data_IF_880781177507
#
_entry.id   IF_880781177507
#
_cell.length_a   1.000
_cell.length_b   1.000
_cell.length_c   1.000
_cell.angle_alpha   90.00
_cell.angle_beta   90.00
_cell.angle_gamma   90.00
#
_symmetry.space_group_name_H-M   'P 1'
#
loop_
_entity.id
_entity.type
_entity.pdbx_description
1 polymer ?
#
# COMPACT_ATOMS: atom_id res chain seq x y z
N UNK A 1 7.05 24.34 3.08
CA UNK A 1 6.96 25.42 1.86
C UNK A 1 7.53 26.64 2.04
N UNK A 2 7.32 27.75 2.98
CA UNK A 2 7.57 28.92 2.85
C UNK A 2 9.35 29.36 1.94
N UNK A 3 9.93 28.74 2.79
CA UNK A 3 11.50 29.16 1.94
C UNK A 3 11.86 28.18 0.79
N UNK A 4 11.37 27.54 0.26
CA UNK A 4 11.67 26.75 -1.10
C UNK A 4 10.32 26.78 -1.80
N UNK A 5 9.64 27.81 -2.39
CA UNK A 5 8.77 27.46 -3.17
C UNK A 5 8.76 27.03 -4.19
N UNK A 6 7.68 25.47 -4.35
CA UNK A 6 8.01 25.34 -5.83
C UNK A 6 6.23 25.07 -6.28
N UNK A 7 6.24 24.52 -7.42
CA UNK A 7 5.07 24.40 -8.11
C UNK A 7 4.36 22.79 -7.62
N UNK A 8 5.70 21.72 -7.44
CA UNK A 8 5.28 20.65 -6.84
C UNK A 8 5.49 20.26 -5.92
N UNK A 9 4.96 19.45 -4.64
CA UNK A 9 6.21 19.00 -4.01
C UNK A 9 6.16 17.45 -3.72
N UNK A 10 7.63 16.93 -3.50
CA UNK A 10 7.51 15.63 -2.85
C UNK A 10 7.90 15.31 -1.46
N UNK A 11 7.09 14.94 -0.67
CA UNK A 11 7.35 14.62 0.17
C UNK A 11 8.33 12.84 0.97
N UNK A 12 9.37 12.61 1.61
CA UNK A 12 9.55 11.20 1.27
C UNK A 12 9.51 11.26 3.11
N UNK A 13 9.03 9.82 3.81
CA UNK A 13 9.48 9.82 5.30
C UNK A 13 10.07 8.41 5.07
N UNK A 14 11.08 8.34 5.57
CA UNK A 14 11.89 7.31 6.32
C UNK A 14 12.06 6.82 7.41
N UNK A 15 12.28 5.40 7.52
CA UNK A 15 12.50 4.49 9.01
C UNK A 15 11.66 3.57 8.52
N UNK A 16 11.45 3.21 9.79
CA UNK A 16 11.04 1.68 9.88
C UNK A 16 9.45 1.73 9.98
N UNK A 17 8.77 0.72 9.10
CA UNK A 17 7.41 0.96 8.82
C UNK A 17 6.63 -0.34 9.20
N UNK A 18 5.65 -0.49 9.62
CA UNK A 18 4.42 -1.69 9.25
C UNK A 18 2.83 -1.65 9.16
N UNK A 19 3.18 -0.62 8.04
CA UNK A 19 1.67 -0.74 7.20
C UNK A 19 0.44 -0.03 7.96
N UNK A 20 -0.40 -0.25 8.00
CA UNK A 20 -1.42 0.37 9.16
C UNK A 20 -1.11 0.79 10.43
N UNK A 21 -0.19 0.32 11.12
CA UNK A 21 0.41 0.64 12.18
C UNK A 21 0.79 1.67 12.76
N UNK A 22 1.44 1.92 11.59
CA UNK A 22 2.08 3.86 11.50
C UNK A 22 3.86 3.06 11.26
N UNK A 23 4.64 4.32 10.99
CA UNK A 23 5.99 4.60 10.79
C UNK A 23 6.80 5.26 12.13
N UNK A 24 7.95 5.30 11.05
CA UNK A 24 8.72 6.23 12.13
C UNK A 24 9.14 5.68 13.59
N UNK A 25 9.48 4.53 14.30
CA UNK A 25 9.62 4.12 15.28
C UNK A 25 10.81 5.15 16.41
N UNK A 26 10.41 5.95 16.84
CA UNK A 26 11.30 6.93 17.71
C UNK A 26 11.73 5.84 18.95
N UNK A 27 12.90 5.24 18.89
CA UNK A 27 13.99 4.22 19.82
C UNK A 27 14.01 4.70 21.49
N UNK A 28 13.99 6.13 21.10
CA UNK A 28 14.29 6.67 22.33
C UNK A 28 13.06 6.89 23.17
N UNK A 29 11.74 7.23 22.93
CA UNK A 29 10.32 6.90 23.15
C UNK A 29 9.73 6.09 22.90
N UNK A 30 10.00 5.06 22.62
CA UNK A 30 9.14 3.99 21.97
C UNK A 30 7.88 4.41 20.92
N UNK A 31 7.78 5.46 20.86
CA UNK A 31 6.72 6.48 19.51
C UNK A 31 6.92 6.00 18.09
N UNK A 32 5.77 5.65 17.53
CA UNK A 32 5.44 5.40 16.26
C UNK A 32 4.86 6.82 15.31
N UNK A 33 5.31 7.01 14.48
CA UNK A 33 4.28 8.24 13.82
C UNK A 33 3.11 7.40 13.03
N UNK A 34 1.82 7.69 13.94
CA UNK A 34 0.47 7.54 13.18
C UNK A 34 0.02 7.82 11.97
N UNK A 35 -0.46 7.07 11.19
CA UNK A 35 -1.03 7.02 9.82
C UNK A 35 -2.31 8.71 10.37
N UNK A 36 -2.87 8.75 11.22
CA UNK A 36 -3.93 9.93 12.18
C UNK A 36 -2.69 11.43 11.53
N UNK A 37 -1.91 11.08 12.47
CA UNK A 37 -0.71 12.33 12.34
C UNK A 37 -0.27 12.75 11.17
N UNK A 38 0.27 12.04 10.15
CA UNK A 38 0.54 12.48 8.86
C UNK A 38 -0.27 12.63 8.28
N UNK A 39 -1.94 12.23 8.42
CA UNK A 39 -3.14 12.79 7.89
C UNK A 39 -3.41 14.43 8.32
N UNK A 40 -3.34 14.61 9.53
CA UNK A 40 -3.71 15.72 10.16
C UNK A 40 -2.84 17.03 10.03
N UNK A 41 -1.67 16.87 8.99
CA UNK A 41 -0.51 17.47 9.06
C UNK A 41 -0.86 17.96 6.97
N UNK A 42 -0.87 16.39 6.61
CA UNK A 42 -1.25 16.60 5.04
C UNK A 42 -2.08 17.62 4.39
N UNK A 43 -3.40 17.36 5.39
CA UNK A 43 -4.68 17.95 4.66
C UNK A 43 -4.83 19.09 5.26
N UNK A 44 -3.63 19.80 6.02
CA UNK A 44 -3.46 21.18 5.55
C UNK A 44 -2.42 21.70 5.06
N UNK A 45 -1.24 20.74 4.32
CA UNK A 45 -0.53 20.79 3.75
C UNK A 45 0.08 19.71 2.36
N UNK A 46 -1.02 19.49 1.68
CA UNK A 46 -0.64 18.75 0.86
C UNK A 46 0.28 18.68 -0.34
N UNK A 47 0.88 17.35 -0.57
CA UNK A 47 1.80 17.14 -1.44
C UNK A 47 1.31 16.90 -2.39
N UNK A 48 2.25 16.91 -4.15
CA UNK A 48 1.97 16.09 -4.82
C UNK A 48 1.78 14.53 -5.17
N UNK A 49 3.59 14.30 -4.12
CA UNK A 49 3.94 12.63 -4.14
C UNK A 49 4.39 12.77 -2.60
N UNK A 50 3.68 11.34 -2.08
CA UNK A 50 3.84 11.23 -0.66
C UNK A 50 4.79 9.97 -1.04
N UNK A 51 5.41 9.58 -0.50
CA UNK A 51 6.61 8.56 -0.43
C UNK A 51 7.39 8.00 0.84
N UNK A 52 7.00 6.54 0.42
CA UNK A 52 7.66 5.99 2.26
C UNK A 52 8.75 5.05 1.68
N UNK A 53 9.61 5.25 2.61
CA UNK A 53 10.98 4.48 2.19
C UNK A 53 10.96 3.46 3.71
N UNK A 54 9.71 3.16 3.49
CA UNK A 54 9.60 1.98 4.71
C UNK A 54 9.08 0.89 4.83
N UNK A 55 8.79 -0.22 5.28
CA UNK A 55 8.29 -1.34 5.46
C UNK A 55 6.56 -1.85 5.20
N UNK A 56 5.98 -2.64 4.33
CA UNK A 56 4.65 -2.44 4.67
C UNK A 56 3.90 -1.60 4.14
N UNK A 57 4.45 0.07 3.85
CA UNK A 57 3.47 1.06 3.50
C UNK A 57 2.90 0.98 1.92
N UNK A 58 3.08 0.04 1.05
CA UNK A 58 2.11 0.12 0.32
C UNK A 58 1.54 -0.76 0.11
N UNK A 59 0.37 -0.44 1.37
CA UNK A 59 -1.33 -1.40 1.71
C UNK A 59 -2.21 -0.22 1.76
N UNK A 60 -3.46 -0.93 1.26
CA UNK A 60 -4.37 -0.03 1.06
C UNK A 60 -4.81 0.07 2.17
N UNK A 61 -4.84 0.26 3.53
CA UNK A 61 -4.89 0.97 4.38
C UNK A 61 -4.43 2.00 4.64
N UNK A 62 -3.04 2.64 4.64
CA UNK A 62 -2.47 3.32 4.26
C UNK A 62 -2.78 4.19 3.19
N UNK A 63 -2.91 3.72 1.99
CA UNK A 63 -3.45 4.37 0.72
C UNK A 63 -5.00 5.27 1.43
N UNK A 64 -5.88 4.19 1.79
CA UNK A 64 -6.87 4.95 1.97
C UNK A 64 -6.77 6.29 3.02
N UNK A 65 -5.99 6.05 3.80
CA UNK A 65 -5.77 6.74 5.44
C UNK A 65 -5.29 8.07 4.44
N UNK A 66 -4.50 8.21 3.25
CA UNK A 66 -3.94 9.34 2.52
C UNK A 66 -4.73 9.71 1.42
N UNK A 67 -6.14 9.39 0.99
CA UNK A 67 -6.55 9.39 -0.32
C UNK A 67 -6.87 11.09 -0.74
N UNK A 68 -6.98 11.81 0.57
CA UNK A 68 -7.19 13.33 0.38
C UNK A 68 -6.03 14.04 0.58
N UNK A 69 -4.94 13.41 0.77
CA UNK A 69 -3.60 13.95 1.33
C UNK A 69 -2.47 14.64 0.26
N UNK A 70 -2.62 13.38 -1.13
CA UNK A 70 -1.60 13.38 -1.83
C UNK A 70 -2.09 12.74 -3.43
N UNK A 71 -2.05 13.12 -4.18
CA UNK A 71 -1.84 12.62 -5.85
C UNK A 71 -1.66 11.24 -6.02
N UNK A 72 0.01 11.21 -5.75
CA UNK A 72 0.21 10.13 -5.37
C UNK A 72 0.80 9.61 -4.48
N UNK A 73 1.10 8.01 -4.55
CA UNK A 73 1.86 7.46 -3.45
C UNK A 73 2.64 6.48 -3.76
N UNK A 74 4.23 6.43 -3.42
CA UNK A 74 5.37 5.52 -3.34
C UNK A 74 5.50 4.73 -2.42
N UNK A 75 5.56 3.25 -2.27
CA UNK A 75 5.87 2.41 -1.21
C UNK A 75 5.76 1.52 -1.38
N UNK A 76 6.65 0.68 -0.61
CA UNK A 76 7.22 -0.50 -0.69
C UNK A 76 5.84 -1.80 -0.53
N UNK A 77 5.56 -2.93 -1.35
CA UNK A 77 4.84 -4.11 -0.46
C UNK A 77 5.57 -4.86 0.14
N UNK A 78 5.61 -5.23 0.93
CA UNK A 78 6.40 -5.76 2.12
C UNK A 78 7.75 -5.14 2.70
N UNK A 79 8.67 -6.24 2.65
CA UNK A 79 9.80 -5.06 3.29
C UNK A 79 10.63 -4.26 2.26
N UNK A 80 11.05 -3.66 3.11
CA UNK A 80 12.10 -2.72 2.41
C UNK A 80 13.81 -2.89 2.29
N UNK A 81 14.54 -2.89 1.39
CA UNK A 81 16.20 -2.98 2.10
C UNK A 81 16.44 -2.30 2.87
N UNK A 82 17.64 -2.43 3.98
CA UNK A 82 18.01 -1.04 5.07
C UNK A 82 18.87 -0.51 4.14
N UNK A 83 19.13 -0.31 3.03
CA UNK A 83 20.13 0.54 2.00
C UNK A 83 19.20 1.48 1.62
N UNK A 84 18.05 1.18 1.40
CA UNK A 84 16.82 2.31 1.40
C UNK A 84 16.98 2.52 0.03
N UNK A 85 16.63 4.08 -0.55
CA UNK A 85 16.45 4.47 -1.80
C UNK A 85 17.40 4.49 -2.70
N UNK A 86 17.84 5.22 -3.86
CA UNK A 86 18.76 5.08 -4.94
C UNK A 86 18.87 6.70 -4.83
N UNK A 87 18.99 7.82 -4.07
CA UNK A 87 18.40 9.11 -4.07
C UNK A 87 19.15 10.17 -5.12
N UNK A 88 20.84 9.36 -5.31
CA UNK A 88 21.56 10.19 -6.17
C UNK A 88 21.00 9.53 -7.55
N UNK A 89 20.62 8.38 -7.64
CA UNK A 89 20.27 7.93 -9.20
C UNK A 89 19.10 8.73 -9.28
N UNK A 90 17.99 8.70 -8.58
CA UNK A 90 16.72 9.38 -8.99
C UNK A 90 17.05 10.64 -9.28
N UNK A 91 17.33 11.92 -8.28
CA UNK A 91 17.76 12.98 -8.34
C UNK A 91 18.41 13.27 -10.04
N UNK A 92 19.86 12.53 -10.36
CA UNK A 92 20.41 12.73 -11.66
C UNK A 92 20.10 12.09 -12.77
N UNK A 93 18.77 11.66 -12.82
CA UNK A 93 17.42 11.64 -14.10
C UNK A 93 16.78 12.13 -14.21
N UNK A 94 16.41 12.89 -13.13
CA UNK A 94 14.93 14.28 -12.97
C UNK A 94 15.16 15.19 -13.96
N UNK A 95 14.50 14.92 -14.57
CA UNK A 95 14.64 16.54 -15.87
C UNK A 95 13.19 17.11 -15.51
N UNK A 96 13.87 18.40 -15.58
CA UNK A 96 12.92 19.69 -15.69
C UNK A 96 11.53 19.47 -16.63
N UNK A 97 11.31 18.82 -17.64
CA UNK A 97 10.47 18.77 -18.11
C UNK A 97 9.26 17.88 -17.81
N UNK A 98 9.89 16.83 -16.94
CA UNK A 98 9.31 15.32 -16.20
C UNK A 98 7.78 16.34 -15.84
N UNK A 99 6.63 15.38 -16.01
CA UNK A 99 5.50 15.98 -14.87
C UNK A 99 5.29 14.67 -13.68
N UNK A 100 4.50 15.35 -13.17
CA UNK A 100 4.57 14.49 -11.45
C UNK A 100 4.73 12.89 -11.69
N UNK A 101 3.81 12.27 -12.73
CA UNK A 101 3.72 11.44 -12.94
C UNK A 101 4.80 10.63 -13.65
N UNK A 102 5.33 11.63 -14.33
CA UNK A 102 6.71 10.76 -15.29
C UNK A 102 7.52 10.54 -14.23
N UNK A 103 7.43 11.47 -13.15
CA UNK A 103 8.82 11.44 -12.25
C UNK A 103 8.74 10.43 -10.92
N UNK A 104 7.31 10.36 -10.65
CA UNK A 104 7.15 8.99 -10.38
C UNK A 104 7.54 7.40 -10.82
N UNK A 105 7.07 7.12 -11.80
CA UNK A 105 7.63 6.43 -13.18
C UNK A 105 9.25 6.00 -12.94
N UNK A 106 9.76 7.48 -13.18
CA UNK A 106 11.11 7.54 -13.15
C UNK A 106 12.01 6.95 -12.03
N UNK A 107 11.16 7.14 -10.44
CA UNK A 107 11.56 6.61 -9.08
C UNK A 107 12.04 5.51 -9.51
N UNK A 108 10.50 4.39 -9.90
CA UNK A 108 10.36 2.92 -9.79
C UNK A 108 11.17 2.62 -10.57
N UNK A 109 11.63 3.09 -11.80
CA UNK A 109 12.60 2.63 -12.92
C UNK A 109 14.27 2.58 -12.07
N UNK A 110 14.59 3.46 -11.62
CA UNK A 110 15.73 3.58 -11.06
C UNK A 110 16.17 2.43 -10.03
N UNK A 111 15.03 2.14 -9.03
CA UNK A 111 14.75 1.52 -8.35
C UNK A 111 14.98 0.35 -8.58
N UNK A 112 14.37 -0.20 -9.51
CA UNK A 112 14.38 -1.40 -10.35
C UNK A 112 15.96 -1.61 -10.90
N UNK A 113 16.49 -0.70 -11.52
CA UNK A 113 17.85 -0.57 -12.07
C UNK A 113 18.84 -0.83 -10.69
N UNK A 114 18.52 -0.15 -9.61
CA UNK A 114 19.59 -0.47 -8.70
C UNK A 114 19.58 -1.72 -7.63
N UNK A 115 18.09 -2.20 -7.85
CA UNK A 115 17.80 -3.62 -7.02
C UNK A 115 17.55 -4.51 -8.33
N UNK A 116 18.26 -4.88 -9.76
CA UNK A 116 18.02 -5.26 -10.30
C UNK A 116 18.16 -7.08 -10.01
N UNK A 117 18.65 -7.21 -9.05
CA UNK A 117 18.93 -8.94 -8.76
C UNK A 117 18.63 -8.69 -7.29
N UNK A 118 17.64 -8.16 -6.36
CA UNK A 118 17.48 -8.47 -5.16
C UNK A 118 15.54 -8.58 -4.94
N UNK A 119 15.58 -9.41 -4.56
CA UNK A 119 14.06 -9.37 -4.49
C UNK A 119 13.64 -8.24 -3.44
N UNK A 120 12.54 -7.71 -4.15
CA UNK A 120 11.93 -6.54 -3.71
C UNK A 120 10.97 -5.90 -4.26
N UNK A 121 9.84 -5.40 -3.47
CA UNK A 121 8.57 -4.62 -4.19
C UNK A 121 8.70 -3.33 -4.12
N UNK A 122 8.07 -2.87 -5.03
CA UNK A 122 8.32 -0.99 -4.53
C UNK A 122 7.17 -0.66 -6.26
N UNK A 123 5.98 0.07 -5.28
CA UNK A 123 5.23 0.54 -6.71
C UNK A 123 4.98 1.99 -6.05
N UNK A 124 4.25 2.48 -7.64
CA UNK A 124 3.84 3.62 -7.62
C UNK A 124 2.22 4.11 -7.76
N UNK A 125 1.32 4.58 -7.15
CA UNK A 125 -0.15 4.25 -7.08
C UNK A 125 -0.61 5.61 -7.55
N UNK A 126 -1.74 6.14 -8.18
CA UNK A 126 -2.77 6.94 -8.41
C UNK A 126 -3.54 7.09 -7.34
N UNK A 127 -3.22 7.93 -6.71
CA UNK A 127 -4.58 8.10 -5.42
C UNK A 127 -5.87 8.28 -5.48
N UNK A 128 -5.94 8.63 -7.26
CA UNK A 128 -7.65 9.22 -7.43
C UNK A 128 -8.24 7.59 -7.46
N UNK A 129 -7.63 6.46 -7.73
CA UNK A 129 -9.01 5.04 -7.62
C UNK A 129 -8.75 4.68 -6.29
N UNK A 130 -8.14 4.94 -5.02
CA UNK A 130 -7.98 4.34 -4.33
C UNK A 130 -9.60 4.39 -3.32
N UNK A 131 -10.42 5.53 -4.01
CA UNK A 131 -11.68 5.49 -3.05
C UNK A 131 -12.50 4.22 -3.71
N UNK A 132 -12.71 4.03 -4.84
CA UNK A 132 -13.17 3.41 -6.40
C UNK A 132 -12.72 1.98 -6.02
N UNK A 133 -11.46 1.55 -5.52
CA UNK A 133 -10.32 0.22 -4.89
C UNK A 133 -11.29 -0.20 -3.96
N UNK A 134 -11.15 0.61 -2.90
CA UNK A 134 -11.71 0.25 -1.53
C UNK A 134 -13.40 0.25 -1.18
N UNK A 135 -14.07 0.97 -1.82
CA UNK A 135 -15.45 0.36 -2.41
C UNK A 135 -15.33 -1.06 -3.07
N UNK A 136 -14.75 -1.60 -4.13
CA UNK A 136 -15.01 -2.53 -4.52
C UNK A 136 -14.15 -3.58 -3.43
N UNK A 137 -13.31 -3.46 -2.65
CA UNK A 137 -12.88 -4.13 -1.29
C UNK A 137 -14.28 -4.32 -0.59
N UNK A 138 -14.68 -3.89 -0.59
CA UNK A 138 -16.08 -3.96 0.96
C UNK A 138 -17.16 -4.88 0.11
N UNK A 139 -17.26 -4.49 -1.15
CA UNK A 139 -18.34 -5.17 -2.34
C UNK A 139 -17.75 -6.93 -1.92
N UNK A 140 -16.56 -6.93 -2.27
CA UNK A 140 -15.81 -8.02 -1.93
C UNK A 140 -15.72 -8.87 -0.63
N UNK A 141 -15.75 -8.01 0.47
CA UNK A 141 -15.62 -8.71 1.93
C UNK A 141 -16.44 -8.85 2.04
N UNK A 142 -17.91 -8.60 1.48
CA UNK A 142 -19.83 -8.81 2.01
C UNK A 142 -19.66 -10.12 1.04
N UNK A 143 -19.14 -9.94 0.17
CA UNK A 143 -19.58 -11.27 -0.86
C UNK A 143 -18.67 -12.53 -0.17
N UNK A 144 -17.34 -12.46 -0.13
CA UNK A 144 -16.67 -14.09 0.65
C UNK A 144 -17.64 -14.03 1.82
N UNK A 145 -18.10 -13.41 3.19
CA UNK A 145 -18.60 -13.87 4.32
C UNK A 145 -19.86 -15.39 3.56
N UNK A 146 -20.39 -14.95 2.16
CA UNK A 146 -21.69 -15.95 2.56
C UNK A 146 -20.50 -17.41 1.84
N UNK A 147 -19.37 -17.59 1.58
CA UNK A 147 -18.32 -18.15 0.38
C UNK A 147 -17.82 -19.25 1.46
N UNK A 148 -16.96 -20.16 0.48
CA UNK A 148 -16.34 -21.77 1.72
C UNK A 148 -14.59 -20.53 2.13
N UNK A 149 -15.23 -20.97 3.63
CA UNK A 149 -14.17 -20.63 4.44
C UNK A 149 -12.66 -21.37 4.36
N UNK A 150 -12.65 -22.30 3.48
CA UNK A 150 -11.54 -23.46 3.42
C UNK A 150 -10.84 -22.70 2.22
N UNK A 151 -11.82 -22.51 1.19
CA UNK A 151 -10.86 -22.18 0.42
C UNK A 151 -10.89 -20.75 0.02
N UNK A 152 -11.19 -19.85 1.10
CA UNK A 152 -11.12 -18.69 1.65
C UNK A 152 -9.32 -18.72 1.66
N UNK A 153 -9.43 -19.14 2.93
CA UNK A 153 -8.16 -19.33 3.64
C UNK A 153 -7.08 -20.38 3.06
N UNK A 154 -7.10 -21.42 1.51
CA UNK A 154 -6.24 -21.27 0.63
C UNK A 154 -5.74 -20.29 -0.30
N UNK A 155 -6.67 -19.67 -0.82
CA UNK A 155 -6.20 -18.24 -1.42
C UNK A 155 -5.77 -17.43 -0.80
N UNK A 156 -5.60 -17.14 -0.06
CA UNK A 156 -4.93 -16.05 1.20
C UNK A 156 -3.36 -16.70 1.46
N UNK A 157 -3.84 -18.15 1.94
CA UNK A 157 -1.82 -18.70 1.94
C UNK A 157 -1.41 -18.88 0.83
N UNK A 158 -1.77 -18.75 -0.31
CA UNK A 158 -1.43 -18.84 -1.66
C UNK A 158 -0.74 -16.79 -1.79
N UNK A 159 -1.66 -16.42 -1.42
CA UNK A 159 -0.98 -14.60 -1.73
C UNK A 159 -0.37 -14.30 -0.55
N UNK A 160 0.49 -14.31 0.02
CA UNK A 160 1.31 -14.00 1.04
C UNK A 160 2.27 -13.18 0.53
N UNK A 161 2.91 -12.25 0.95
CA UNK A 161 3.98 -11.62 0.74
C UNK A 161 5.28 -11.90 1.22
N UNK A 162 5.32 -11.73 2.89
CA UNK A 162 6.39 -11.59 3.53
C UNK A 162 5.81 -12.05 5.09
N UNK A 163 6.22 -12.61 6.01
CA UNK A 163 5.68 -12.66 6.96
C UNK A 163 3.96 -13.24 6.82
N UNK A 164 3.23 -13.41 8.25
CA UNK A 164 1.97 -13.57 8.20
C UNK A 164 0.96 -12.82 8.21
N UNK A 165 1.30 -11.19 8.26
CA UNK A 165 0.40 -10.32 8.39
C UNK A 165 -0.38 -10.14 7.36
N UNK A 166 0.44 -9.69 6.36
CA UNK A 166 -0.23 -9.27 5.11
C UNK A 166 -0.40 -10.26 3.69
N UNK A 167 -1.37 -9.93 3.16
CA UNK A 167 -1.18 -10.86 1.32
C UNK A 167 -0.73 -9.40 0.62
N UNK A 168 -0.69 -9.86 -0.38
CA UNK A 168 -1.11 -9.34 -2.11
C UNK A 168 -2.48 -9.22 -2.45
N UNK A 169 -3.41 -8.04 -2.13
CA UNK A 169 -4.29 -7.96 -3.00
C UNK A 169 -4.85 -8.64 -4.05
N UNK A 170 -3.95 -8.67 -5.20
CA UNK A 170 -4.37 -8.96 -6.53
C UNK A 170 -4.20 -10.43 -6.76
N UNK A 171 -3.33 -10.94 -5.96
CA UNK A 171 -2.81 -12.59 -5.76
C UNK A 171 -3.91 -13.19 -5.08
N UNK A 172 -4.44 -12.32 -3.86
CA UNK A 172 -5.87 -13.12 -3.64
C UNK A 172 -7.04 -12.90 -4.18
N UNK A 173 -7.27 -11.74 -4.85
CA UNK A 173 -8.48 -11.66 -5.66
C UNK A 173 -8.51 -13.06 -6.91
N UNK A 174 -7.17 -13.06 -7.95
CA UNK A 174 -6.94 -13.99 -8.28
C UNK A 174 -6.80 -15.64 -7.40
N UNK A 175 -6.19 -15.75 -6.67
CA UNK A 175 -6.77 -16.77 -5.96
C UNK A 175 -8.08 -17.43 -5.63
N UNK A 176 -8.75 -16.25 -5.24
CA UNK A 176 -10.05 -16.76 -4.64
C UNK A 176 -10.95 -16.63 -6.02
N UNK A 177 -10.22 -15.85 -6.88
CA UNK A 177 -11.43 -16.71 -8.52
C UNK A 177 -10.97 -17.79 -8.86
N UNK A 178 -9.67 -18.33 -8.75
CA UNK A 178 -9.71 -19.37 -9.05
C UNK A 178 -10.26 -21.29 -8.12
N UNK A 179 -10.53 -20.26 -7.02
CA UNK A 179 -11.34 -21.66 -6.41
C UNK A 179 -12.16 -21.34 -5.81
N UNK A 180 -12.92 -20.75 -6.13
CA UNK A 180 -14.69 -20.10 -5.97
C UNK A 180 -15.14 -20.01 -7.04
N UNK A 181 -14.54 -19.34 -8.25
CA UNK A 181 -15.16 -19.33 -9.40
C UNK A 181 -16.00 -18.13 -9.08
N UNK A 182 -15.55 -16.60 -8.64
CA UNK A 182 -16.40 -15.72 -8.51
C UNK A 182 -15.76 -14.60 -8.80
N UNK A 183 -16.61 -14.05 -9.90
CA UNK A 183 -16.78 -12.54 -10.90
C UNK A 183 -16.11 -11.56 -10.07
N UNK A 184 -16.98 -11.01 -8.94
CA UNK A 184 -16.15 -10.32 -7.87
C UNK A 184 -14.69 -10.15 -7.74
N UNK A 185 -13.97 -11.14 -7.79
CA UNK A 185 -12.63 -10.90 -7.59
C UNK A 185 -12.15 -9.97 -9.08
N UNK A 186 -12.65 -10.46 -10.11
CA UNK A 186 -12.02 -9.70 -11.08
C UNK A 186 -12.03 -8.09 -11.08
N UNK A 187 -13.22 -7.93 -10.84
CA UNK A 187 -13.16 -6.20 -10.31
C UNK A 187 -11.78 -5.82 -9.90
N UNK A 188 -11.46 -6.35 -8.42
CA UNK A 188 -10.44 -5.88 -7.95
C UNK A 188 -9.05 -6.03 -8.88
N UNK A 189 -8.75 -7.02 -9.65
CA UNK A 189 -7.54 -7.27 -10.28
C UNK A 189 -7.71 -6.11 -11.53
N UNK A 190 -8.84 -5.59 -11.87
CA UNK A 190 -8.38 -4.83 -12.83
C UNK A 190 -8.06 -2.89 -11.98
N UNK A 191 -9.16 -3.01 -11.19
CA UNK A 191 -8.79 -1.92 -10.44
C UNK A 191 -7.14 -1.51 -9.46
N UNK A 192 -6.73 -2.65 -9.22
CA UNK A 192 -5.42 -3.02 -8.80
C UNK A 192 -4.54 -2.16 -10.17
N UNK A 193 -4.88 -3.19 -10.77
CA UNK A 193 -4.08 -2.78 -12.10
C UNK A 193 -4.29 -0.80 -12.84
N UNK A 194 -5.06 -0.31 -12.47
CA UNK A 194 -5.77 0.69 -12.64
C UNK A 194 -4.80 2.04 -12.07
N UNK A 195 -5.07 1.48 -10.24
CA UNK A 195 -4.36 1.72 -9.53
C UNK A 195 -3.08 2.45 -9.13
N UNK A 196 -2.26 1.02 -9.50
CA UNK A 196 -0.89 0.65 -9.85
C UNK A 196 -0.22 1.04 -11.03
N UNK A 197 0.32 2.19 -11.43
CA UNK A 197 0.55 2.93 -12.85
C UNK A 197 2.32 2.18 -13.06
N UNK A 198 2.70 1.93 -11.89
CA UNK A 198 4.42 1.78 -12.01
C UNK A 198 4.49 0.43 -10.84
N UNK A 199 5.30 -0.54 -11.30
CA UNK A 199 5.84 -1.26 -10.40
C UNK A 199 7.55 -1.66 -10.65
N UNK A 200 7.81 -2.18 -9.63
CA UNK A 200 9.46 -3.27 -9.65
C UNK A 200 9.12 -3.98 -8.88
N UNK A 201 9.44 -5.20 -8.72
CA UNK A 201 9.35 -6.67 -7.85
C UNK A 201 8.24 -7.83 -8.88
N UNK A 202 8.07 -8.73 -8.28
CA UNK A 202 6.97 -10.30 -8.28
C UNK A 202 5.80 -10.11 -7.94
N UNK A 203 5.66 -8.97 -7.26
CA UNK A 203 4.00 -8.67 -6.29
C UNK A 203 3.24 -7.36 -7.42
N UNK A 204 2.05 -7.08 -6.75
CA UNK A 204 1.39 -6.36 -7.70
C UNK A 204 1.48 -4.56 -6.91
N UNK A 205 2.33 -4.21 -6.45
CA UNK A 205 2.47 -3.07 -5.75
C UNK A 205 1.68 -2.74 -4.53
N UNK A 206 0.46 -3.83 -4.17
CA UNK A 206 -0.83 -3.60 -2.92
C UNK A 206 -0.91 -4.59 -2.06
N UNK A 207 -0.70 -4.57 -0.76
CA UNK A 207 -0.95 -5.67 0.22
C UNK A 207 -2.25 -4.98 0.92
N UNK A 208 -2.79 -5.91 1.53
CA UNK A 208 -4.29 -6.31 2.50
C UNK A 208 -3.56 -6.86 4.04
N UNK A 209 -3.99 -5.98 4.89
CA UNK A 209 -4.26 -6.77 6.28
C UNK A 209 -5.18 -8.00 6.15
N UNK A 210 -4.65 -9.01 6.57
CA UNK A 210 -5.24 -10.68 6.64
C UNK A 210 -4.29 -11.64 7.41
N UNK A 211 -4.46 -11.28 8.57
CA UNK A 211 -2.85 -11.97 9.84
C UNK A 211 -3.48 -13.08 9.38
N UNK A 212 -2.57 -14.10 9.73
CA UNK A 212 -2.38 -15.78 10.85
C UNK A 212 -1.37 -15.75 11.62
N UNK A 213 -0.86 -16.47 12.20
CA UNK A 213 -2.07 -17.27 13.41
C UNK A 213 -2.95 -16.45 13.92
N UNK A 214 -4.28 -16.08 14.78
CA UNK A 214 -5.12 -15.76 14.97
C UNK A 214 -4.57 -14.32 16.08
N UNK A 215 -3.89 -13.57 15.51
CA UNK A 215 -4.11 -11.99 15.96
C UNK A 215 -4.29 -11.22 15.07
N UNK A 216 -5.65 -11.31 14.89
CA UNK A 216 -6.50 -9.87 14.43
C UNK A 216 -6.13 -8.56 15.60
N UNK A 217 -5.24 -8.00 15.47
CA UNK A 217 -5.58 -7.05 16.47
C UNK A 217 -6.73 -6.48 16.50
N UNK A 218 -7.07 -5.93 18.14
CA UNK A 218 -8.15 -5.40 18.44
C UNK A 218 -7.98 -3.64 18.15
N UNK A 219 -7.16 -3.08 17.36
CA UNK A 219 -6.85 -1.36 17.08
C UNK A 219 -7.33 -1.46 15.76
N UNK A 220 -7.49 -2.60 14.87
CA UNK A 220 -7.01 -2.59 13.12
C UNK A 220 -8.66 -2.20 12.67
N UNK A 221 -9.75 -2.31 13.21
CA UNK A 221 -11.30 -1.76 13.27
C UNK A 221 -11.35 -0.14 13.57
N UNK A 222 -9.94 0.25 13.81
CA UNK A 222 -10.11 2.06 13.99
C UNK A 222 -9.60 2.69 12.87
N UNK A 223 -8.96 1.59 12.35
CA UNK A 223 -8.34 2.56 10.78
C UNK A 223 -9.14 3.14 10.18
N UNK A 224 -9.15 4.12 9.32
CA UNK A 224 -10.14 4.75 8.25
C UNK A 224 -10.56 3.42 7.11
N UNK A 225 -9.92 2.71 6.66
CA UNK A 225 -10.35 1.74 5.75
C UNK A 225 -11.05 0.63 6.24
N UNK A 226 -10.70 0.24 7.87
CA UNK A 226 -11.42 -0.68 8.35
C UNK A 226 -12.97 -0.44 8.83
N UNK A 227 -13.08 1.05 9.31
CA UNK A 227 -14.51 1.57 9.59
C UNK A 227 -15.49 2.44 8.00
N UNK A 228 -14.52 2.24 7.36
CA UNK A 228 -15.28 2.70 5.35
C UNK A 228 -15.77 0.97 5.14
N UNK A 229 -14.93 0.01 5.52
CA UNK A 229 -15.34 -1.11 4.49
C UNK A 229 -15.67 -2.22 5.50
N UNK A 230 -16.33 -2.90 5.28
CA UNK A 230 -16.94 -4.18 6.27
C UNK A 230 -15.00 -5.49 6.12
N UNK A 231 -14.26 -5.29 5.69
CA UNK A 231 -13.05 -6.27 5.73
C UNK A 231 -12.62 -6.32 6.94
N UNK A 232 -12.70 -5.33 8.00
CA UNK A 232 -12.69 -6.24 9.30
C UNK A 232 -13.55 -6.96 9.84
N UNK A 233 -14.60 -6.72 9.31
CA UNK A 233 -15.78 -7.84 9.77
C UNK A 233 -15.67 -9.48 9.38
N UNK A 234 -15.19 -9.35 8.03
CA UNK A 234 -14.82 -10.45 6.78
C UNK A 234 -14.10 -11.42 7.43
N UNK A 235 -12.58 -10.78 7.96
CA UNK A 235 -11.48 -11.09 8.12
C UNK A 235 -11.70 -12.09 9.86
N UNK A 236 -12.69 -11.32 10.81
CA UNK A 236 -12.61 -11.57 11.68
C UNK A 236 -13.83 -12.58 12.28
N UNK A 237 -14.10 -13.56 11.14
CA UNK A 237 -15.50 -14.30 10.98
C UNK A 237 -14.46 -15.51 10.47
N UNK A 238 -13.21 -15.38 9.95
CA UNK A 238 -12.43 -16.09 9.41
C UNK A 238 -11.54 -16.76 10.21
N UNK A 239 -10.88 -15.84 11.06
CA UNK A 239 -9.71 -16.36 11.56
C UNK A 239 -9.61 -16.31 12.75
#
# INVERSE_FOLDING_TARGET
MENYPAKHYLLEIWGHGNGWVGTCLDASSGDVLKLEEIKDVLENESVDVLLFSSCYMGSIEVAYSMKNCTRYLIAPEGTMLATGLPHDSFFNNFNVSMNVEETCRKIIEEYGNYYSHTPTNFAAWNMSKVSELAEAVDEFAMYLESEDSEKILEARNLSIIQGTQYIDLYDFAFNTYNQLNISIAVNIMELVNETIFAKFGDKHGIEIYFPLPSYLSKYYKNTDFAIETQWNEFISKII
#
